data_IF_082686159739
#
_entry.id   IF_082686159739
#
_cell.length_a   1.000
_cell.length_b   1.000
_cell.length_c   1.000
_cell.angle_alpha   90.00
_cell.angle_beta   90.00
_cell.angle_gamma   90.00
#
_symmetry.space_group_name_H-M   'P 1'
#
loop_
_entity.id
_entity.type
_entity.pdbx_description
1 polymer ?
#
# COMPACT_ATOMS: atom_id res chain seq x y z
N UNK A 1 9.90 14.09 -6.56
CA UNK A 1 10.09 12.58 -7.37
C UNK A 1 9.85 11.31 -6.80
N UNK A 2 8.51 10.50 -7.67
CA UNK A 2 8.91 9.05 -6.60
C UNK A 2 9.84 8.15 -7.37
N UNK A 3 10.26 7.36 -6.19
CA UNK A 3 11.23 5.79 -6.21
C UNK A 3 10.46 4.88 -6.59
N UNK A 4 10.30 4.06 -7.17
CA UNK A 4 9.90 2.49 -7.19
C UNK A 4 10.74 1.24 -7.61
N UNK A 5 11.19 0.70 -6.52
CA UNK A 5 12.31 -0.05 -6.24
C UNK A 5 11.37 -1.54 -5.87
N UNK A 6 11.90 -2.23 -7.45
CA UNK A 6 11.08 -3.75 -7.59
C UNK A 6 12.31 -4.73 -6.90
N UNK A 7 12.18 -5.34 -5.84
CA UNK A 7 13.13 -6.56 -5.78
C UNK A 7 12.29 -8.15 -5.97
N UNK A 8 13.39 -8.32 -7.38
CA UNK A 8 13.03 -10.14 -7.97
C UNK A 8 11.52 -10.07 -8.22
N UNK A 9 11.15 -8.96 -8.46
CA UNK A 9 9.36 -8.87 -9.45
C UNK A 9 8.57 -9.57 -8.30
N UNK A 10 8.67 -9.41 -6.86
CA UNK A 10 7.76 -10.12 -5.78
C UNK A 10 7.46 -8.95 -4.67
N UNK A 11 8.46 -7.61 -4.42
CA UNK A 11 8.44 -7.20 -3.86
C UNK A 11 8.90 -5.64 -4.08
N UNK A 12 7.46 -4.96 -4.28
CA UNK A 12 7.44 -3.55 -4.50
C UNK A 12 7.91 -2.63 -3.23
N UNK A 13 8.40 -1.67 -3.12
CA UNK A 13 8.36 -0.66 -2.54
C UNK A 13 8.30 0.91 -3.42
N UNK A 14 7.27 1.21 -2.98
CA UNK A 14 6.84 2.94 -3.17
C UNK A 14 7.25 3.94 -2.39
N UNK A 15 7.80 4.77 -2.96
CA UNK A 15 8.23 6.01 -1.69
C UNK A 15 8.72 7.33 -2.63
N UNK A 16 7.97 8.47 -1.51
CA UNK A 16 8.61 9.73 -2.57
C UNK A 16 9.44 10.22 -1.67
N UNK A 17 10.67 10.61 -2.88
CA UNK A 17 11.72 11.13 -2.37
C UNK A 17 11.58 12.48 -2.65
N UNK A 18 12.61 13.48 -1.75
CA UNK A 18 12.66 14.98 -1.71
C UNK A 18 11.20 15.78 -1.95
N UNK A 19 10.29 15.35 -1.56
CA UNK A 19 9.01 15.91 -0.82
C UNK A 19 8.78 17.18 -0.46
N UNK A 20 9.30 18.38 -1.50
CA UNK A 20 8.75 19.38 -1.54
C UNK A 20 7.74 19.97 -1.54
N UNK A 21 6.48 19.23 -1.66
CA UNK A 21 5.37 20.03 -2.13
C UNK A 21 4.67 18.69 -1.78
N UNK A 22 3.81 18.21 -0.36
CA UNK A 22 2.69 17.37 -0.36
C UNK A 22 1.76 16.97 -1.43
N UNK A 23 1.36 17.61 -1.51
CA UNK A 23 0.34 17.50 -3.10
C UNK A 23 0.80 16.76 -4.19
N UNK A 24 1.99 17.53 -4.42
CA UNK A 24 2.98 16.88 -5.54
C UNK A 24 3.51 15.13 -5.26
N UNK A 25 3.80 15.09 -4.15
CA UNK A 25 4.27 13.73 -3.76
C UNK A 25 3.17 13.07 -3.49
N UNK A 26 1.62 13.05 -3.03
CA UNK A 26 1.04 12.51 -3.38
C UNK A 26 0.19 11.43 -4.16
N UNK A 27 0.54 13.05 -5.27
CA UNK A 27 0.08 12.51 -6.35
C UNK A 27 1.34 11.64 -7.04
N UNK A 28 2.25 11.91 -6.74
CA UNK A 28 3.68 11.09 -7.62
C UNK A 28 3.38 9.41 -6.77
N UNK A 29 2.99 9.05 -5.61
CA UNK A 29 2.57 8.02 -5.46
C UNK A 29 1.31 7.38 -5.89
N UNK A 30 0.35 7.86 -5.97
CA UNK A 30 -0.77 7.61 -6.69
C UNK A 30 -0.39 7.24 -8.24
N UNK A 31 0.41 7.92 -8.61
CA UNK A 31 1.28 7.78 -10.26
C UNK A 31 1.79 6.55 -10.32
N UNK A 32 2.54 6.05 -9.13
CA UNK A 32 3.44 5.28 -9.02
C UNK A 32 2.45 3.99 -8.65
N UNK A 33 1.30 4.17 -8.05
CA UNK A 33 0.17 2.58 -7.88
C UNK A 33 -0.14 2.09 -8.95
N UNK A 34 -0.73 2.96 -10.35
CA UNK A 34 -1.06 3.05 -11.21
C UNK A 34 -0.47 2.16 -12.07
N UNK A 35 0.72 2.88 -12.22
CA UNK A 35 1.60 2.85 -13.01
C UNK A 35 2.30 1.12 -12.63
N UNK A 36 2.07 0.84 -11.46
CA UNK A 36 2.77 -0.58 -10.62
C UNK A 36 1.38 -1.71 -11.28
N UNK A 37 0.33 -1.05 -10.75
CA UNK A 37 -0.48 -2.24 -11.35
C UNK A 37 -1.36 -2.32 -12.91
N UNK A 38 -0.71 -1.16 -13.55
CA UNK A 38 -0.82 -1.41 -15.05
C UNK A 38 0.20 -1.76 -16.16
N UNK A 39 1.53 -2.06 -15.39
CA UNK A 39 2.77 -2.22 -16.15
C UNK A 39 2.17 -3.52 -16.59
N UNK A 40 2.75 -4.00 -18.14
CA UNK A 40 2.49 -5.16 -18.74
C UNK A 40 3.53 -6.07 -17.87
N UNK A 41 5.04 -5.57 -17.16
CA UNK A 41 6.11 -6.66 -16.78
C UNK A 41 5.18 -6.85 -15.66
N UNK A 42 4.52 -6.28 -14.79
CA UNK A 42 3.51 -6.51 -13.69
C UNK A 42 2.54 -7.55 -13.98
N UNK A 43 1.74 -7.18 -14.93
CA UNK A 43 0.58 -7.94 -15.35
C UNK A 43 0.85 -9.65 -16.34
N UNK A 44 2.36 -9.46 -17.07
CA UNK A 44 2.59 -10.88 -16.86
C UNK A 44 2.95 -11.26 -15.98
N UNK A 45 3.70 -11.03 -14.89
CA UNK A 45 4.25 -11.57 -13.86
C UNK A 45 3.39 -12.38 -13.20
N UNK A 46 3.06 -13.90 -13.40
CA UNK A 46 2.93 -15.07 -12.33
C UNK A 46 3.06 -15.01 -11.08
N UNK A 47 3.58 -13.84 -10.63
CA UNK A 47 4.45 -13.30 -9.25
C UNK A 47 3.43 -12.91 -8.43
N UNK A 48 3.32 -13.68 -7.05
CA UNK A 48 2.56 -13.04 -6.02
C UNK A 48 3.43 -11.88 -5.74
N UNK A 49 2.75 -10.74 -5.15
CA UNK A 49 3.22 -9.45 -5.09
C UNK A 49 3.30 -9.16 -3.11
N UNK A 50 4.21 -8.38 -2.69
CA UNK A 50 4.19 -7.67 -1.47
C UNK A 50 4.53 -6.62 -1.74
N UNK A 51 3.48 -5.31 -1.75
CA UNK A 51 3.63 -4.36 -1.86
C UNK A 51 3.66 -3.36 -0.51
N UNK A 52 4.78 -2.33 -0.46
CA UNK A 52 5.14 -1.51 1.11
C UNK A 52 4.83 -0.36 0.19
N UNK A 53 3.50 0.73 0.73
CA UNK A 53 3.76 2.46 0.24
C UNK A 53 4.50 3.45 1.37
N UNK A 54 5.53 4.08 1.37
CA UNK A 54 6.10 4.86 2.15
C UNK A 54 5.09 5.87 2.59
N UNK A 55 4.28 6.20 3.47
CA UNK A 55 3.69 7.11 4.12
C UNK A 55 4.35 8.44 4.96
N UNK A 56 5.16 8.08 5.21
CA UNK A 56 6.43 9.25 6.28
C UNK A 56 6.18 10.46 5.53
N UNK A 57 6.23 11.07 4.37
CA UNK A 57 6.07 12.31 4.58
C UNK A 57 4.56 13.41 4.44
N UNK A 58 3.63 12.57 4.57
CA UNK A 58 2.21 13.12 4.30
C UNK A 58 1.10 12.94 5.93
N UNK A 59 1.12 14.06 6.15
CA UNK A 59 0.17 14.23 7.31
C UNK A 59 -1.34 13.59 6.77
N UNK A 60 -1.59 13.86 5.13
CA UNK A 60 -2.98 14.05 4.74
C UNK A 60 -2.88 13.15 3.61
N UNK A 61 -3.84 12.68 3.09
CA UNK A 61 -4.45 11.37 2.11
C UNK A 61 -5.59 12.17 1.49
N UNK A 62 -5.20 12.24 -0.25
CA UNK A 62 -6.69 12.49 -0.89
C UNK A 62 -7.57 11.48 -1.49
N UNK A 63 -8.75 11.71 -1.22
CA UNK A 63 -9.95 10.43 -2.01
C UNK A 63 -9.55 9.92 -2.79
N UNK A 64 -8.42 10.40 -3.97
CA UNK A 64 -8.04 9.80 -5.08
C UNK A 64 -7.15 8.64 -5.28
N UNK A 65 -6.33 9.18 -4.05
CA UNK A 65 -5.13 8.12 -3.65
C UNK A 65 -6.07 7.03 -2.37
N UNK A 66 -7.08 7.10 -1.47
CA UNK A 66 -7.87 6.32 -0.97
C UNK A 66 -8.15 5.52 -1.80
N UNK A 67 -8.88 5.99 -3.05
CA UNK A 67 -9.49 4.95 -4.44
C UNK A 67 -8.31 3.97 -4.97
N UNK A 68 -7.28 4.41 -5.11
CA UNK A 68 -6.18 3.41 -5.79
C UNK A 68 -5.95 2.90 -4.46
N UNK A 69 -5.72 2.75 -3.56
CA UNK A 69 -5.17 2.16 -2.63
C UNK A 69 -6.55 0.99 -2.66
N UNK A 70 -7.62 1.23 -2.58
CA UNK A 70 -8.60 0.42 -2.58
C UNK A 70 -8.32 -0.93 -4.01
N UNK A 71 -8.23 -0.28 -5.21
CA UNK A 71 -8.00 -0.83 -5.66
C UNK A 71 -7.09 -1.77 -6.55
N UNK A 72 -6.38 -1.29 -5.37
CA UNK A 72 -4.52 -2.51 -5.35
C UNK A 72 -4.98 -3.47 -4.58
N UNK A 73 -6.15 -2.81 -3.71
CA UNK A 73 -5.85 -4.41 -2.20
C UNK A 73 -6.90 -5.29 -3.55
N UNK A 74 -7.98 -5.19 -4.27
CA UNK A 74 -8.69 -6.14 -5.10
C UNK A 74 -7.89 -6.90 -6.08
N UNK A 75 -6.94 -6.21 -6.20
CA UNK A 75 -5.96 -6.99 -7.08
C UNK A 75 -5.07 -8.68 -6.43
N UNK A 76 -5.74 -9.04 -7.74
CA UNK A 76 -5.67 -10.87 -6.81
C UNK A 76 -3.82 -10.95 -6.65
N UNK A 77 -2.95 -10.54 -7.59
CA UNK A 77 -1.61 -10.73 -7.33
C UNK A 77 -1.25 -9.57 -5.76
N UNK A 78 -1.72 -9.07 -6.02
CA UNK A 78 -1.19 -8.30 -4.13
C UNK A 78 -1.75 -9.64 -3.06
N UNK A 79 -0.68 -10.03 -2.66
CA UNK A 79 -0.90 -10.78 -1.17
C UNK A 79 -0.78 -10.04 -0.41
N UNK A 80 0.12 -8.95 -0.08
CA UNK A 80 0.29 -7.93 1.21
C UNK A 80 0.22 -6.20 0.35
N UNK A 81 -0.57 -5.48 1.13
CA UNK A 81 -0.14 -3.91 1.13
C UNK A 81 0.17 -3.69 2.35
N UNK A 82 1.65 -3.56 2.71
CA UNK A 82 2.36 -2.61 3.79
C UNK A 82 2.29 -1.35 3.18
N UNK A 83 1.57 -0.52 4.85
CA UNK A 83 1.16 0.77 4.24
C UNK A 83 2.21 1.56 5.84
N UNK A 84 3.46 2.21 5.22
CA UNK A 84 4.57 2.29 6.08
C UNK A 84 4.32 3.26 6.78
N UNK A 85 4.90 3.39 8.17
CA UNK A 85 5.11 5.46 8.75
C UNK A 85 4.08 5.84 9.01
N UNK A 86 2.68 5.13 9.04
CA UNK A 86 1.25 6.07 8.48
C UNK A 86 1.23 6.89 10.05
N UNK A 87 1.19 8.20 9.59
CA UNK A 87 0.94 9.57 10.65
C UNK A 87 -0.52 9.23 11.30
N UNK A 88 -1.32 9.53 12.21
CA UNK A 88 -2.27 9.39 12.96
C UNK A 88 -3.68 10.26 12.24
N UNK A 89 -3.78 10.71 11.66
CA UNK A 89 -4.25 11.58 11.28
C UNK A 89 -4.43 10.92 9.70
N UNK A 90 -3.96 10.44 9.07
CA UNK A 90 -3.83 9.64 7.90
C UNK A 90 -4.51 8.24 7.80
N UNK A 91 -3.91 7.42 9.13
CA UNK A 91 -4.18 6.34 9.45
C UNK A 91 -6.13 6.43 10.20
N UNK A 92 -6.67 7.73 10.91
CA UNK A 92 -7.66 7.77 11.19
C UNK A 92 -9.17 7.45 9.85
N UNK A 93 -8.16 8.58 8.86
CA UNK A 93 -8.83 8.89 7.39
C UNK A 93 -8.67 7.19 6.16
N UNK A 94 -7.99 6.53 6.21
CA UNK A 94 -7.70 5.37 5.91
C UNK A 94 -8.90 4.32 6.72
N UNK A 95 -9.05 4.10 7.77
CA UNK A 95 -9.65 3.39 8.88
C UNK A 95 -11.13 3.49 8.43
N UNK A 96 -11.08 4.95 8.35
CA UNK A 96 -12.94 5.39 8.04
C UNK A 96 -13.46 5.34 6.80
N UNK A 97 -12.18 5.14 5.85
CA UNK A 97 -12.96 4.69 4.13
C UNK A 97 -12.62 3.23 4.42
N UNK A 98 -12.33 2.83 5.50
CA UNK A 98 -12.34 0.77 5.00
C UNK A 98 -10.76 0.40 4.36
N UNK A 99 -9.95 1.06 3.98
CA UNK A 99 -8.54 0.44 3.59
C UNK A 99 -8.31 -0.38 4.43
N UNK A 100 -7.79 0.35 5.77
CA UNK A 100 -7.43 -0.26 7.28
C UNK A 100 -8.33 -0.84 8.13
N UNK A 101 -8.25 -1.27 8.89
CA UNK A 101 -9.38 -1.93 9.84
C UNK A 101 -8.87 -2.56 11.18
N UNK A 102 -9.19 -2.00 12.67
CA UNK A 102 -8.43 -1.73 13.41
C UNK A 102 -7.88 -3.20 14.13
N UNK A 103 -8.44 -4.18 13.21
CA UNK A 103 -8.55 -5.73 13.76
C UNK A 103 -8.34 -6.56 12.42
N UNK A 104 -7.98 -6.05 11.22
CA UNK A 104 -8.09 -6.57 10.30
C UNK A 104 -8.81 -7.01 9.30
N UNK A 105 -9.86 -6.94 10.00
CA UNK A 105 -11.36 -7.46 9.08
C UNK A 105 -12.21 -6.37 8.49
N UNK A 106 -12.94 -6.64 7.68
CA UNK A 106 -13.74 -5.71 6.94
C UNK A 106 -15.14 -5.91 8.33
N UNK A 107 -15.98 -4.68 7.67
CA UNK A 107 -17.10 -4.79 8.59
C UNK A 107 -18.16 -5.50 8.24
N UNK A 108 -19.10 -6.44 8.89
CA UNK A 108 -19.80 -7.54 8.95
C UNK A 108 -21.08 -7.22 7.41
N UNK A 109 -21.34 -6.19 6.72
CA UNK A 109 -21.67 -5.71 5.60
C UNK A 109 -21.20 -5.57 4.40
N UNK A 110 -19.54 -5.76 4.89
CA UNK A 110 -18.90 -5.87 3.35
C UNK A 110 -19.32 -7.17 2.28
N UNK A 111 -19.19 -7.00 1.17
CA UNK A 111 -19.36 -8.53 0.57
C UNK A 111 -18.08 -9.09 0.50
N UNK A 112 -18.30 -10.22 0.58
CA UNK A 112 -17.23 -11.58 0.89
C UNK A 112 -15.87 -11.08 0.23
N UNK A 113 -15.88 -10.83 -1.13
CA UNK A 113 -14.72 -10.09 -1.86
C UNK A 113 -13.33 -9.04 -1.32
N UNK A 114 -14.80 -8.27 -0.48
CA UNK A 114 -14.16 -7.18 0.28
C UNK A 114 -13.73 -7.84 1.18
N UNK A 115 -14.28 -8.71 2.33
CA UNK A 115 -13.49 -9.45 3.25
C UNK A 115 -12.69 -10.27 3.48
N UNK A 116 -12.44 -11.09 2.11
CA UNK A 116 -11.36 -11.85 1.54
C UNK A 116 -10.04 -11.38 1.27
N UNK A 117 -10.29 -9.51 0.64
CA UNK A 117 -8.96 -8.48 0.07
C UNK A 117 -8.32 -8.04 1.50
N UNK A 118 -9.33 -7.68 2.15
CA UNK A 118 -9.31 -6.47 3.65
C UNK A 118 -7.76 -7.29 4.59
N UNK A 119 -7.75 -8.53 4.42
CA UNK A 119 -7.10 -8.98 5.33
C UNK A 119 -5.19 -8.91 4.81
N UNK A 120 -5.30 -8.28 3.88
CA UNK A 120 -4.26 -7.98 2.39
C UNK A 120 -3.37 -7.17 3.52
N UNK A 121 -4.25 -5.74 3.85
CA UNK A 121 -3.49 -4.39 4.52
C UNK A 121 -2.97 -4.59 5.86
N UNK A 122 -1.49 -4.52 6.06
CA UNK A 122 -1.24 -4.29 7.05
C UNK A 122 -0.52 -2.91 7.44
N UNK A 123 -0.59 -1.98 8.60
CA UNK A 123 0.07 -1.26 8.56
C UNK A 123 1.62 -1.46 9.61
N UNK A 124 2.63 -0.82 8.83
CA UNK A 124 3.98 -1.21 9.59
C UNK A 124 4.45 0.66 10.36
N UNK A 125 5.26 0.58 11.20
CA UNK A 125 6.18 1.96 11.21
C UNK A 125 7.24 2.42 10.64
N UNK A 126 7.89 1.68 9.68
CA UNK A 126 8.38 1.80 8.63
C UNK A 126 8.55 0.72 7.58
N UNK A 127 9.58 1.04 6.44
CA UNK A 127 9.55 0.05 5.53
C UNK A 127 10.29 -1.02 5.59
N UNK A 128 11.78 -0.81 6.98
CA UNK A 128 12.11 -1.87 6.96
C UNK A 128 11.91 -3.35 7.97
N UNK A 129 11.35 -2.68 9.07
CA UNK A 129 9.70 -3.17 9.43
C UNK A 129 8.89 -4.44 8.71
N UNK A 130 8.71 -3.69 7.64
CA UNK A 130 7.47 -4.02 6.66
C UNK A 130 8.72 -5.81 5.71
N UNK A 131 9.10 -5.04 5.24
CA UNK A 131 10.31 -5.58 4.76
C UNK A 131 10.98 -7.22 6.11
N UNK A 132 11.32 -6.73 7.01
CA UNK A 132 11.57 -7.95 8.28
C UNK A 132 10.54 -8.80 8.04
N UNK A 133 9.31 -8.90 7.82
CA UNK A 133 8.21 -9.55 8.40
C UNK A 133 7.98 -10.76 7.40
N UNK A 134 8.66 -9.99 5.79
CA UNK A 134 8.66 -11.01 4.94
C UNK A 134 9.68 -12.55 5.37
N UNK A 135 10.12 -12.23 6.09
CA UNK A 135 11.82 -13.02 6.52
C UNK A 135 11.56 -13.62 8.34
N UNK A 136 10.38 -14.30 8.37
CA UNK A 136 10.53 -14.61 9.78
C UNK A 136 11.70 -15.32 10.70
N UNK A 137 12.96 -15.60 9.91
CA UNK A 137 14.27 -16.30 10.37
C UNK A 137 15.47 -15.35 10.66
N UNK A 138 15.03 -14.18 10.82
CA UNK A 138 16.13 -12.91 11.06
C UNK A 138 15.85 -12.74 12.64
N UNK A 139 14.90 -13.28 13.14
CA UNK A 139 15.02 -13.01 14.94
C UNK A 139 15.58 -13.47 16.03
#
# INVERSE_FOLDING_TARGET
MSEIMVSDGRVGVIKAIDVTNVRQGLESIKNALIDYTTSEQVQESNLDTFLFVDLSPFNTISSSLVGILGSVIMDRKIQLLGLCAIQPTVLEVLTRFGVLTEDGTATDFASKEIKDNIGKVVAYDSIEQGLASLNPHKG
#
